data_IF_939069492617
#
_entry.id   IF_939069492617
#
_cell.length_a   1.000
_cell.length_b   1.000
_cell.length_c   1.000
_cell.angle_alpha   90.00
_cell.angle_beta   90.00
_cell.angle_gamma   90.00
#
_symmetry.space_group_name_H-M   'P 1'
#
loop_
_entity.id
_entity.type
_entity.pdbx_description
1 polymer ?
#
# COMPACT_ATOMS: atom_id res chain seq x y z
N UNK A 1 -4.23 -3.14 0.23
CA UNK A 1 -5.96 -3.52 1.17
C UNK A 1 -6.12 -4.92 1.55
N UNK A 2 -6.56 -6.17 1.02
CA UNK A 2 -6.59 -7.70 1.23
C UNK A 2 -5.32 -8.29 1.12
N UNK A 3 -5.45 -9.49 1.67
CA UNK A 3 -4.09 -10.72 2.12
C UNK A 3 -3.02 -10.64 0.80
N UNK A 4 -3.81 -10.64 -0.46
CA UNK A 4 -3.01 -11.14 -1.76
C UNK A 4 -2.15 -9.45 -1.97
N UNK A 5 -2.42 -8.43 -1.41
CA UNK A 5 -1.39 -7.54 -0.91
C UNK A 5 0.13 -7.62 -0.42
N UNK A 6 -0.72 -7.95 0.58
CA UNK A 6 0.53 -8.31 1.97
C UNK A 6 1.27 -9.76 1.13
N UNK A 7 0.73 -10.64 0.62
CA UNK A 7 1.51 -11.84 -0.09
C UNK A 7 2.26 -11.56 -1.03
N UNK A 8 2.36 -10.07 -2.15
CA UNK A 8 2.46 -9.58 -2.88
C UNK A 8 3.65 -8.37 -2.20
N UNK A 9 3.46 -7.69 -1.00
CA UNK A 9 4.68 -6.85 -0.76
C UNK A 9 5.88 -7.77 -0.21
N UNK A 10 5.42 -8.97 0.64
CA UNK A 10 6.05 -9.91 1.19
C UNK A 10 7.08 -10.59 0.16
N UNK A 11 6.33 -10.79 -1.08
CA UNK A 11 7.26 -11.49 -2.20
C UNK A 11 8.57 -10.27 -2.54
N UNK A 12 8.17 -9.10 -2.36
CA UNK A 12 9.32 -8.00 -2.29
C UNK A 12 10.03 -7.67 -1.18
N UNK A 13 10.37 -8.55 -0.16
CA UNK A 13 10.38 -8.78 0.80
C UNK A 13 10.43 -7.45 1.56
N UNK A 14 9.54 -6.39 1.55
CA UNK A 14 9.27 -5.35 2.42
C UNK A 14 8.78 -6.46 3.88
N UNK A 15 9.50 -5.60 5.11
CA UNK A 15 9.43 -5.57 6.52
C UNK A 15 8.48 -4.81 7.38
N UNK A 16 8.17 -5.41 8.15
CA UNK A 16 7.47 -4.63 9.12
C UNK A 16 6.41 -5.09 9.61
N UNK A 17 5.32 -4.87 9.94
CA UNK A 17 3.59 -4.84 10.30
C UNK A 17 2.95 -4.61 8.78
N UNK A 18 2.16 -5.70 8.54
CA UNK A 18 1.45 -5.03 7.04
C UNK A 18 -0.13 -5.27 7.54
N UNK A 19 -1.12 -3.93 7.57
CA UNK A 19 -2.53 -4.22 8.09
C UNK A 19 -2.86 -4.12 6.83
N UNK A 20 -3.80 -5.17 6.60
CA UNK A 20 -5.16 -5.01 5.26
C UNK A 20 -6.27 -4.56 6.02
N UNK A 21 -6.49 -3.13 5.82
CA UNK A 21 -8.16 -2.87 5.90
C UNK A 21 -9.28 -3.84 5.37
N UNK A 22 -9.41 -5.07 4.04
CA UNK A 22 -10.62 -5.32 3.88
C UNK A 22 -10.15 -6.66 4.42
N UNK A 23 -9.48 -7.19 4.44
CA UNK A 23 -8.69 -8.58 5.16
C UNK A 23 -9.11 -8.81 6.94
N UNK A 24 -9.37 -7.49 7.54
CA UNK A 24 -10.61 -7.57 8.93
C UNK A 24 -11.89 -7.80 9.59
N UNK A 25 -12.22 -7.53 7.96
CA UNK A 25 -13.54 -7.28 8.13
C UNK A 25 -14.36 -5.91 8.93
N UNK A 26 -13.84 -4.76 9.63
CA UNK A 26 -13.82 -4.18 10.41
C UNK A 26 -14.59 -2.81 9.86
N UNK A 27 -15.58 -1.87 10.29
CA UNK A 27 -15.40 -0.79 10.01
C UNK A 27 -14.32 0.50 9.44
N UNK A 28 -14.20 1.28 8.63
CA UNK A 28 -12.66 1.87 8.50
C UNK A 28 -12.61 2.86 9.72
N UNK A 29 -13.54 3.40 10.51
CA UNK A 29 -12.76 4.04 12.05
C UNK A 29 -12.78 2.95 12.41
N UNK A 30 -12.90 1.77 13.17
CA UNK A 30 -12.49 0.88 13.69
C UNK A 30 -10.91 0.00 13.43
N UNK A 31 -11.09 0.19 12.35
CA UNK A 31 -9.61 -0.33 11.34
C UNK A 31 -8.52 1.23 11.97
N UNK A 32 -8.98 2.17 11.82
CA UNK A 32 -7.74 3.33 11.55
C UNK A 32 -7.84 3.92 13.24
N UNK A 33 -9.07 3.20 14.28
CA UNK A 33 -8.60 3.46 15.53
C UNK A 33 -8.10 2.85 16.13
N UNK A 34 -7.22 1.46 15.40
CA UNK A 34 -6.26 0.49 16.23
C UNK A 34 -5.14 1.15 15.82
N UNK A 35 -5.04 1.97 14.41
CA UNK A 35 -4.08 2.94 14.30
C UNK A 35 -3.24 3.71 15.38
N UNK A 36 -3.79 3.74 16.15
CA UNK A 36 -3.45 5.03 16.89
C UNK A 36 -2.31 4.61 18.07
N UNK A 37 -1.16 5.51 18.38
CA UNK A 37 0.15 5.29 18.90
C UNK A 37 1.47 6.17 18.41
N UNK A 38 2.39 6.51 19.02
CA UNK A 38 3.23 6.98 18.29
C UNK A 38 4.08 6.17 16.90
N UNK A 39 3.40 5.97 16.08
CA UNK A 39 3.72 5.32 14.89
C UNK A 39 3.33 5.74 13.48
N UNK A 40 4.74 5.66 12.71
CA UNK A 40 4.64 5.80 11.68
C UNK A 40 4.31 4.69 10.65
N UNK A 41 2.88 5.10 9.87
CA UNK A 41 1.73 4.57 8.71
C UNK A 41 1.88 4.65 7.28
N UNK A 42 3.14 3.74 6.63
CA UNK A 42 2.78 4.11 5.24
C UNK A 42 1.51 3.21 4.44
N UNK A 43 1.15 4.27 3.67
CA UNK A 43 -0.47 3.79 3.10
C UNK A 43 0.11 3.58 1.53
N UNK A 44 -1.02 2.28 1.26
CA UNK A 44 -0.93 1.50 -0.47
C UNK A 44 -1.92 1.44 -0.12
N UNK A 45 -2.44 1.52 -2.07
CA UNK A 45 -3.84 1.46 -1.96
C UNK A 45 -3.11 0.85 -3.52
N UNK A 46 -4.67 0.27 -4.30
CA UNK A 46 -4.29 0.13 -5.68
C UNK A 46 -4.20 1.83 -6.18
N UNK A 47 -3.66 1.85 -7.51
CA UNK A 47 -3.51 2.81 -8.44
C UNK A 47 -4.37 3.39 -9.46
N UNK A 48 -5.82 2.70 -9.23
CA UNK A 48 -6.95 3.17 -9.76
C UNK A 48 -7.63 4.46 -8.97
N UNK A 49 -8.51 5.22 -9.12
CA UNK A 49 -9.56 5.86 -9.22
C UNK A 49 -10.31 5.88 -7.69
N UNK A 50 -10.77 4.23 -7.19
CA UNK A 50 -10.92 3.94 -6.04
C UNK A 50 -9.75 3.96 -4.52
N UNK A 51 -8.83 3.54 -5.14
CA UNK A 51 -7.57 3.34 -4.69
C UNK A 51 -7.07 4.82 -4.21
N UNK A 52 -6.83 5.89 -5.01
CA UNK A 52 -6.67 7.04 -5.01
C UNK A 52 -7.32 7.70 -4.14
N UNK A 53 -8.33 7.58 -3.90
CA UNK A 53 -9.58 8.43 -3.13
C UNK A 53 -9.59 7.46 -1.50
N UNK A 54 -9.05 6.12 -1.79
CA UNK A 54 -8.73 5.62 -0.05
C UNK A 54 -7.83 5.95 0.03
N UNK A 55 -6.37 6.24 -0.02
CA UNK A 55 -5.49 7.18 0.23
C UNK A 55 -5.57 8.12 0.87
N UNK A 56 -6.22 8.88 -0.18
CA UNK A 56 -6.72 10.30 0.31
C UNK A 56 -7.21 10.41 1.74
N UNK A 57 -8.03 9.31 2.20
CA UNK A 57 -9.37 9.25 3.01
C UNK A 57 -8.07 8.88 4.22
N UNK A 58 -7.54 7.68 3.77
CA UNK A 58 -6.66 7.19 5.08
C UNK A 58 -5.48 7.98 5.55
N UNK A 59 -4.61 8.86 4.86
CA UNK A 59 -4.25 9.83 5.22
C UNK A 59 -4.86 11.41 6.11
N UNK A 60 -5.91 11.20 5.80
CA UNK A 60 -6.71 12.69 6.25
C UNK A 60 -7.19 12.28 7.67
N UNK A 61 -7.71 10.90 7.73
CA UNK A 61 -7.83 10.46 9.03
C UNK A 61 -7.24 10.03 9.99
N UNK A 62 -6.20 9.16 9.47
CA UNK A 62 -4.49 9.03 10.15
C UNK A 62 -4.23 10.35 10.72
N UNK A 63 -3.76 11.71 10.28
CA UNK A 63 -3.53 12.90 10.49
C UNK A 63 -4.43 13.01 11.57
N UNK A 64 -5.47 12.96 11.12
CA UNK A 64 -6.53 13.78 12.40
C UNK A 64 -6.93 13.01 13.70
N UNK A 65 -6.10 11.58 13.78
CA UNK A 65 -5.58 11.34 14.81
C UNK A 65 -4.24 11.22 15.74
N UNK A 66 -3.61 12.15 14.67
CA UNK A 66 -2.20 12.58 14.95
C UNK A 66 -0.90 11.58 14.63
N UNK A 67 -1.66 10.37 14.12
CA UNK A 67 -1.21 9.17 13.65
C UNK A 67 0.02 9.68 12.02
N UNK A 68 1.41 9.73 11.96
CA UNK A 68 2.32 10.07 11.06
C UNK A 68 2.03 9.05 9.95
N UNK A 69 1.02 9.31 8.72
CA UNK A 69 1.04 8.83 7.60
C UNK A 69 2.02 9.70 6.82
N UNK A 70 3.15 8.23 5.95
CA UNK A 70 3.71 8.35 4.79
C UNK A 70 2.94 7.86 3.42
N UNK A 71 2.83 8.98 2.86
CA UNK A 71 1.74 8.51 1.24
C UNK A 71 3.40 8.50 0.06
N UNK A 72 4.20 9.32 0.30
CA UNK A 72 5.46 9.70 -0.22
C UNK A 72 5.59 7.87 -1.30
N UNK A 73 5.94 6.82 -0.58
CA UNK A 73 6.08 5.68 -1.32
C UNK A 73 5.03 5.48 -2.40
N UNK A 74 3.84 5.73 -2.00
CA UNK A 74 2.78 5.65 -2.70
C UNK A 74 2.71 6.61 -4.13
N UNK A 75 2.84 7.60 -3.85
CA UNK A 75 3.39 8.80 -5.10
C UNK A 75 4.88 8.05 -6.33
N UNK A 76 5.33 7.76 -5.57
CA UNK A 76 6.91 7.10 -6.07
C UNK A 76 6.39 5.91 -6.73
N UNK A 77 5.26 4.76 -6.69
CA UNK A 77 5.45 3.58 -7.14
C UNK A 77 4.49 3.63 -7.73
N UNK A 78 3.40 4.93 -8.00
CA UNK A 78 2.59 5.24 -8.79
C UNK A 78 2.87 5.79 -9.98
N UNK A 79 3.53 6.92 -9.70
CA UNK A 79 4.28 7.54 -11.46
C UNK A 79 5.17 6.69 -11.53
N UNK A 80 5.72 5.70 -11.35
CA UNK A 80 6.85 4.96 -11.83
C UNK A 80 6.40 3.15 -12.58
N UNK A 81 4.74 2.71 -11.98
CA UNK A 81 4.38 1.59 -12.02
C UNK A 81 2.94 1.70 -12.78
N UNK A 82 2.67 3.24 -12.99
CA UNK A 82 1.13 3.19 -14.09
C UNK A 82 0.65 2.73 -15.20
N UNK A 83 1.66 3.30 -16.13
CA UNK A 83 1.84 2.23 -17.86
C UNK A 83 1.62 0.84 -17.09
N UNK A 84 1.94 0.08 -16.22
CA UNK A 84 1.97 -1.50 -16.09
C UNK A 84 1.35 -2.14 -15.09
N UNK A 85 1.04 -1.36 -14.38
CA UNK A 85 0.97 -2.09 -12.77
C UNK A 85 -0.63 -0.93 -12.25
N UNK A 86 -2.02 -1.60 -11.91
CA UNK A 86 -2.96 -1.46 -11.83
C UNK A 86 -3.11 -1.62 -9.93
N UNK A 87 -2.61 -2.65 -9.95
CA UNK A 87 -2.84 -2.92 -8.72
C UNK A 87 -2.08 -3.17 -7.67
N UNK A 88 -1.80 -3.67 -6.02
CA UNK A 88 -0.47 -3.68 -4.94
C UNK A 88 -0.41 -5.04 -5.65
N UNK A 89 -2.02 -5.71 -5.51
CA UNK A 89 -1.02 -7.11 -6.09
C UNK A 89 -0.11 -7.68 -7.06
N UNK A 90 -0.53 -6.70 -8.27
CA UNK A 90 0.81 -6.82 -9.36
C UNK A 90 2.47 -6.53 -9.34
N UNK A 91 2.49 -5.30 -8.14
CA UNK A 91 3.79 -5.37 -8.08
C UNK A 91 5.24 -6.11 -7.97
N UNK A 92 4.57 -7.32 -7.11
CA UNK A 92 5.40 -8.34 -7.19
C UNK A 92 6.08 -9.12 -8.63
N UNK A 93 5.41 -9.11 -9.26
CA UNK A 93 5.14 -9.80 -10.63
C UNK A 93 6.03 -9.01 -11.78
N UNK A 94 5.24 -7.89 -11.54
CA UNK A 94 6.09 -6.48 -12.40
C UNK A 94 7.95 -6.45 -12.15
N UNK A 95 7.55 -6.31 -10.76
CA UNK A 95 9.42 -6.23 -10.22
C UNK A 95 10.18 -7.31 -10.79
N UNK A 96 9.61 -8.92 -10.47
CA UNK A 96 10.16 -9.75 -10.86
C UNK A 96 10.32 -10.07 -12.40
N UNK A 97 9.70 -9.25 -13.39
CA UNK A 97 10.14 -9.33 -14.60
C UNK A 97 10.90 -8.64 -15.42
N UNK A 98 10.89 -7.09 -14.23
CA UNK A 98 12.05 -6.47 -14.51
C UNK A 98 13.24 -6.89 -14.53
N UNK A 99 13.45 -7.52 -13.11
CA UNK A 99 14.77 -8.17 -12.92
C UNK A 99 15.34 -9.15 -14.03
N UNK A 100 14.24 -9.75 -14.35
CA UNK A 100 14.82 -11.06 -15.24
C UNK A 100 15.24 -10.15 -16.87
N UNK A 101 14.79 -9.52 -17.12
CA UNK A 101 14.88 -8.64 -18.70
C UNK A 101 16.48 -7.92 -17.55
N UNK A 102 16.39 -6.99 -16.67
CA UNK A 102 17.93 -6.68 -16.80
C UNK A 102 19.25 -7.39 -16.51
N UNK A 103 19.23 -8.58 -16.38
CA UNK A 103 19.86 -10.11 -15.77
C UNK A 103 20.11 -10.50 -17.20
N UNK A 104 19.29 -10.12 -18.36
CA UNK A 104 19.52 -11.02 -19.46
C UNK A 104 20.60 -10.08 -20.39
N UNK A 105 20.65 -8.57 -19.56
CA UNK A 105 21.96 -7.84 -20.63
C UNK A 105 23.05 -8.15 -19.82
#
# INVERSE_FOLDING_TARGET
EGRRDEVALRRLKIQGEIICLKARGDSFHDFTGDLIGDREVAVLTDFDREGTYLAARLVDELTHMRVKADITAWKRLKALCRPDVRAVEELAEYVERLRRESASD
#
